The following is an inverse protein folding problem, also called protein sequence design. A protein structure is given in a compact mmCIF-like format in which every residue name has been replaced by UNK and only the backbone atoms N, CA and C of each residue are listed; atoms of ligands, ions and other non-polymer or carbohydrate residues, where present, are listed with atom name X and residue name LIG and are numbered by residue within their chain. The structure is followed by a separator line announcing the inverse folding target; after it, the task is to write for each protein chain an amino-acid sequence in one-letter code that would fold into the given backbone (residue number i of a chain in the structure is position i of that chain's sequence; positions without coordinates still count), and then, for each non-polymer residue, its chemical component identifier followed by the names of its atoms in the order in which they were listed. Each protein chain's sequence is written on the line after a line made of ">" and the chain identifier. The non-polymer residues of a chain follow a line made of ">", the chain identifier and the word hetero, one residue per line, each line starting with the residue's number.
data_IF_581359637238
#
_entry.id   IF_581359637238
#
_cell.length_a   1.000
_cell.length_b   1.000
_cell.length_c   1.000
_cell.angle_alpha   90.00
_cell.angle_beta   90.00
_cell.angle_gamma   90.00
#
_symmetry.space_group_name_H-M   'P 1'
#
loop_
_entity.id
_entity.type
_entity.pdbx_description
1 polymer ?
#
# COMPACT_ATOMS: atom_id res chain seq x y z
N UNK A 1 -22.75 -1.75 -31.71
CA UNK A 1 -21.08 -1.72 -31.97
C UNK A 1 -21.43 -2.41 -31.00
N UNK A 2 -20.82 -3.51 -30.48
CA UNK A 2 -20.49 -4.80 -29.47
C UNK A 2 -19.17 -3.97 -28.87
N UNK A 3 -19.45 -3.68 -27.73
CA UNK A 3 -18.51 -3.88 -26.46
C UNK A 3 -17.95 -4.91 -26.24
N UNK A 4 -16.83 -5.11 -26.57
CA UNK A 4 -15.58 -6.38 -26.04
C UNK A 4 -15.36 -6.08 -24.83
N UNK A 5 -16.09 -6.81 -24.32
CA UNK A 5 -15.97 -7.27 -22.72
C UNK A 5 -14.33 -7.70 -22.69
N UNK A 6 -13.43 -6.70 -22.24
CA UNK A 6 -12.17 -6.37 -22.02
C UNK A 6 -12.33 -7.79 -20.48
N UNK A 7 -12.07 -8.86 -20.63
CA UNK A 7 -11.47 -10.13 -19.48
C UNK A 7 -10.36 -9.31 -19.23
N UNK A 8 -10.13 -8.91 -17.97
CA UNK A 8 -8.81 -8.41 -18.29
C UNK A 8 -8.32 -9.88 -17.13
N UNK A 9 -7.64 -10.86 -17.65
CA UNK A 9 -6.98 -11.93 -17.12
C UNK A 9 -6.89 -11.87 -15.90
N UNK A 10 -7.11 -12.50 -14.90
CA UNK A 10 -6.34 -12.35 -13.34
C UNK A 10 -4.74 -12.73 -13.38
N UNK A 11 -3.95 -11.77 -13.23
CA UNK A 11 -2.68 -12.35 -13.27
C UNK A 11 -2.63 -13.27 -12.28
N UNK A 12 -1.90 -14.34 -12.99
CA UNK A 12 -1.82 -15.43 -12.01
C UNK A 12 -1.54 -15.53 -10.56
N UNK A 13 -1.80 -16.58 -9.34
CA UNK A 13 -1.63 -16.87 -8.23
C UNK A 13 -0.69 -16.17 -7.84
N UNK A 14 -0.71 -14.72 -7.02
CA UNK A 14 0.16 -13.71 -6.64
C UNK A 14 0.80 -14.59 -5.70
N UNK A 15 1.08 -13.96 -4.34
CA UNK A 15 2.04 -15.15 -2.74
C UNK A 15 0.81 -15.59 -2.17
N UNK A 16 0.62 -16.64 -1.42
CA UNK A 16 -0.51 -17.62 -0.55
C UNK A 16 -0.79 -16.18 0.44
N UNK A 17 -1.51 -16.38 1.01
CA UNK A 17 -2.65 -15.71 2.03
C UNK A 17 -1.42 -15.66 2.97
N UNK A 18 -0.90 -16.86 3.21
CA UNK A 18 -0.01 -16.88 4.73
C UNK A 18 1.59 -15.78 4.88
N UNK A 19 1.92 -15.74 3.32
CA UNK A 19 3.40 -15.07 3.08
C UNK A 19 2.17 -13.59 3.33
N UNK A 20 0.93 -12.85 2.92
CA UNK A 20 0.64 -11.58 2.92
C UNK A 20 0.06 -11.45 4.28
N UNK A 21 -0.27 -12.52 5.10
CA UNK A 21 -0.04 -12.15 6.68
C UNK A 21 1.23 -12.09 7.17
N UNK A 22 2.10 -12.85 7.12
CA UNK A 22 3.95 -12.56 7.49
C UNK A 22 4.40 -11.19 7.11
N UNK A 23 4.03 -10.98 5.80
CA UNK A 23 4.50 -9.21 5.64
C UNK A 23 3.74 -8.18 6.79
N UNK A 24 2.64 -8.52 7.31
CA UNK A 24 2.15 -7.16 7.95
C UNK A 24 3.05 -7.49 9.66
N UNK A 25 3.66 -8.19 9.79
CA UNK A 25 4.35 -7.99 11.11
C UNK A 25 5.79 -6.81 10.97
N UNK A 26 6.19 -6.76 9.88
CA UNK A 26 7.08 -5.49 9.61
C UNK A 26 5.86 -3.98 9.09
N UNK A 27 6.69 -3.04 9.25
CA UNK A 27 5.90 -1.55 8.68
C UNK A 27 6.67 -1.29 7.67
N UNK A 28 5.75 -0.46 6.98
CA UNK A 28 6.00 -0.18 5.59
C UNK A 28 7.58 0.38 5.30
N UNK A 29 8.15 0.71 5.86
CA UNK A 29 9.59 1.20 5.53
C UNK A 29 10.68 -0.28 5.91
N UNK A 30 10.36 -1.23 6.89
CA UNK A 30 10.83 -2.21 6.69
C UNK A 30 10.91 -2.84 5.55
N UNK A 31 9.85 -3.18 4.78
CA UNK A 31 9.25 -3.84 3.57
C UNK A 31 9.89 -3.40 2.51
N UNK A 32 10.11 -2.05 2.71
CA UNK A 32 10.70 -0.84 1.59
C UNK A 32 12.15 -1.69 1.37
N UNK A 33 12.96 -1.90 2.80
CA UNK A 33 14.42 -2.02 3.04
C UNK A 33 14.29 -3.45 1.86
N UNK A 34 13.60 -4.35 2.60
CA UNK A 34 13.79 -5.74 1.56
C UNK A 34 13.31 -5.15 0.27
N UNK A 35 12.57 -4.90 -0.10
CA UNK A 35 12.43 -4.58 -1.60
C UNK A 35 13.69 -3.39 -2.41
N UNK A 36 13.99 -2.97 -1.92
CA UNK A 36 14.97 -2.20 -2.19
C UNK A 36 16.79 -3.18 -2.40
N UNK A 37 16.75 -4.01 -1.76
CA UNK A 37 17.32 -4.84 -1.90
C UNK A 37 17.26 -6.27 -2.89
N UNK A 38 16.42 -6.18 -3.34
CA UNK A 38 15.99 -6.94 -4.27
C UNK A 38 15.59 -6.64 -5.94
N UNK A 39 15.05 -5.47 -5.90
CA UNK A 39 14.51 -4.76 -6.81
C UNK A 39 15.62 -3.79 -7.91
N UNK A 40 14.93 -4.22 -9.22
CA UNK A 40 15.57 -3.69 -10.48
C UNK A 40 15.54 -2.34 -10.91
N UNK A 41 14.55 -1.37 -10.43
CA UNK A 41 13.49 -0.01 -10.28
C UNK A 41 14.41 0.71 -9.08
N UNK A 42 13.91 1.95 -9.63
CA UNK A 42 15.15 2.89 -8.96
C UNK A 42 14.19 3.18 -7.78
N UNK A 43 14.72 2.54 -6.58
CA UNK A 43 13.87 2.56 -5.45
C UNK A 43 13.94 3.97 -4.99
N UNK A 44 14.72 5.10 -5.24
CA UNK A 44 14.78 6.19 -5.04
C UNK A 44 13.51 7.00 -5.48
N UNK A 45 12.80 6.53 -6.48
CA UNK A 45 11.42 7.26 -7.09
C UNK A 45 10.44 6.97 -7.24
N UNK A 46 10.60 5.31 -7.02
CA UNK A 46 9.03 4.52 -7.77
C UNK A 46 8.37 3.85 -6.19
N UNK A 47 7.04 3.71 -7.13
CA UNK A 47 6.76 2.42 -5.92
C UNK A 47 5.75 2.71 -4.74
N UNK A 48 6.27 3.79 -4.09
CA UNK A 48 5.63 4.52 -2.83
C UNK A 48 4.65 5.94 -3.18
N UNK A 49 4.31 6.50 -2.34
CA UNK A 49 3.40 7.83 -2.19
C UNK A 49 4.59 9.33 -1.80
N UNK A 50 4.50 9.92 -3.13
CA UNK A 50 5.73 11.04 -3.14
C UNK A 50 5.02 12.44 -1.96
N UNK A 51 3.77 12.25 -2.18
CA UNK A 51 2.91 13.24 -1.13
C UNK A 51 2.14 12.63 0.21
N UNK A 52 1.97 13.79 1.14
CA UNK A 52 1.84 13.25 2.45
C UNK A 52 0.60 12.65 2.37
N UNK A 53 0.36 11.58 3.58
CA UNK A 53 -0.67 10.62 3.51
C UNK A 53 -0.93 10.82 4.82
N UNK A 54 -2.15 10.55 5.14
CA UNK A 54 -2.73 10.12 6.77
C UNK A 54 -3.46 8.84 7.09
N UNK A 55 -2.83 8.19 7.77
CA UNK A 55 -3.36 6.82 8.42
C UNK A 55 -4.50 6.83 9.30
N UNK A 56 -5.48 7.17 9.21
CA UNK A 56 -6.85 7.64 10.16
C UNK A 56 -6.81 6.11 11.42
N UNK A 57 -6.44 4.74 11.21
CA UNK A 57 -6.43 3.90 11.96
C UNK A 57 -5.03 2.96 11.88
N UNK A 58 -4.12 4.01 12.48
CA UNK A 58 -2.78 3.26 12.88
C UNK A 58 -2.81 1.52 14.17
N UNK A 59 -3.87 1.65 14.62
CA UNK A 59 -4.00 0.58 15.87
C UNK A 59 -4.71 -0.35 14.42
N UNK A 60 -5.16 -0.27 13.79
CA UNK A 60 -5.25 -1.70 12.58
C UNK A 60 -4.01 -2.14 12.59
N UNK A 61 -2.79 -2.07 12.49
CA UNK A 61 -1.64 -1.91 12.19
C UNK A 61 -1.33 -2.07 10.50
N UNK A 62 -0.32 -2.67 10.01
CA UNK A 62 -0.05 -2.43 8.35
C UNK A 62 -1.43 -3.42 7.94
N UNK A 63 -1.91 -2.63 6.65
CA UNK A 63 -2.73 -3.22 5.23
C UNK A 63 -1.83 -4.01 4.45
N UNK A 64 -2.24 -4.87 4.19
CA UNK A 64 -1.53 -5.38 2.97
C UNK A 64 -2.57 -6.50 2.12
N UNK A 65 -2.42 -6.42 0.55
CA UNK A 65 -3.15 -6.92 -0.13
C UNK A 65 -3.84 -6.09 -1.73
N UNK A 66 -4.09 -6.48 -2.53
CA UNK A 66 -4.05 -6.10 -4.06
C UNK A 66 -4.74 -5.15 -4.68
N UNK A 67 -4.32 -4.02 -4.87
CA UNK A 67 -4.78 -3.24 -5.67
C UNK A 67 -6.01 -3.07 -6.46
N UNK A 68 -7.30 -2.77 -5.74
CA UNK A 68 -8.76 -2.95 -6.98
C UNK A 68 -8.57 -1.45 -7.57
N UNK A 69 -8.58 -0.53 -8.11
CA UNK A 69 -8.44 0.68 -8.97
C UNK A 69 -9.56 1.25 -8.75
N UNK A 70 -9.83 2.60 -8.90
CA UNK A 70 -11.27 3.28 -8.92
C UNK A 70 -10.87 4.78 -8.93
N UNK A 71 -11.76 5.31 -9.80
CA UNK A 71 -11.76 7.15 -10.02
C UNK A 71 -12.84 7.45 -9.67
N UNK A 72 -13.08 8.74 -9.18
CA UNK A 72 -14.38 9.30 -8.87
C UNK A 72 -13.82 10.67 -8.93
N UNK A 73 -15.03 12.09 -9.40
CA UNK A 73 -15.39 13.20 -9.58
C UNK A 73 -16.54 13.46 -8.87
N UNK A 74 -16.21 13.76 -7.41
CA UNK A 74 -17.44 13.89 -6.44
C UNK A 74 -18.11 15.60 -6.75
N UNK A 75 -17.50 16.05 -7.30
CA UNK A 75 -17.99 17.84 -8.03
C UNK A 75 -18.81 17.81 -8.86
N UNK A 76 -18.80 16.60 -9.51
CA UNK A 76 -19.85 16.03 -10.81
C UNK A 76 -21.02 15.42 -10.41
N UNK A 77 -22.45 15.66 -10.86
CA UNK A 77 -23.35 15.04 -10.66
C UNK A 77 -23.58 14.20 -11.53
N UNK A 78 -23.05 14.50 -13.05
CA UNK A 78 -23.72 14.23 -14.19
C UNK A 78 -22.81 12.84 -14.05
N UNK A 79 -22.36 12.19 -13.46
CA UNK A 79 -22.14 10.85 -13.22
C UNK A 79 -22.56 9.90 -13.09
N UNK A 80 -23.96 10.07 -12.18
CA UNK A 80 -25.10 9.62 -11.70
C UNK A 80 -26.08 9.50 -12.67
N UNK A 81 -25.96 10.17 -13.41
CA UNK A 81 -27.02 10.32 -14.80
C UNK A 81 -26.36 9.48 -15.42
N UNK A 82 -25.43 9.66 -15.80
CA UNK A 82 -24.72 9.32 -17.18
C UNK A 82 -24.53 7.63 -17.29
N UNK A 83 -24.43 7.30 -16.16
CA UNK A 83 -23.87 5.92 -15.81
C UNK A 83 -24.84 5.33 -14.11
N UNK A 84 -25.85 5.21 -14.27
CA UNK A 84 -26.66 4.94 -13.13
C UNK A 84 -26.55 3.50 -12.29
N UNK A 85 -26.17 2.61 -12.76
CA UNK A 85 -25.44 1.05 -12.70
C UNK A 85 -24.26 0.71 -12.40
N UNK A 86 -23.35 1.81 -12.31
CA UNK A 86 -22.47 2.19 -12.13
C UNK A 86 -21.81 1.52 -10.82
N UNK A 87 -22.34 1.74 -9.69
CA UNK A 87 -21.89 1.01 -8.41
C UNK A 87 -21.84 -0.44 -8.60
N UNK A 88 -23.41 -1.26 -8.76
CA UNK A 88 -23.21 -2.25 -9.57
C UNK A 88 -22.52 -3.04 -10.05
N UNK A 89 -21.79 -1.96 -11.14
CA UNK A 89 -20.95 -2.87 -12.43
C UNK A 89 -19.71 -3.04 -11.33
N UNK A 90 -19.33 -1.88 -10.78
CA UNK A 90 -17.84 -1.60 -9.65
C UNK A 90 -18.00 -3.00 -8.53
N UNK A 91 -18.61 -2.69 -7.89
CA UNK A 91 -19.15 -4.03 -6.53
C UNK A 91 -18.94 -5.13 -7.51
N UNK A 92 -19.48 -6.02 -8.64
CA UNK A 92 -19.54 -6.75 -9.27
C UNK A 92 -17.75 -6.72 -9.76
N UNK A 93 -16.98 -6.17 -10.17
CA UNK A 93 -15.79 -5.74 -10.64
C UNK A 93 -14.80 -6.51 -9.10
N UNK A 94 -14.91 -5.69 -8.19
CA UNK A 94 -14.39 -5.65 -6.93
C UNK A 94 -14.64 -7.29 -6.43
N UNK A 95 -15.65 -7.89 -6.63
CA UNK A 95 -16.03 -8.77 -5.90
C UNK A 95 -14.93 -10.12 -6.99
N UNK A 96 -14.78 -9.80 -7.96
CA UNK A 96 -14.15 -11.03 -8.79
C UNK A 96 -12.40 -10.68 -8.90
N UNK A 97 -12.34 -9.90 -8.48
CA UNK A 97 -10.82 -9.43 -7.68
C UNK A 97 -10.05 -10.76 -7.02
N UNK A 98 -8.85 -11.40 -7.02
CA UNK A 98 -8.58 -11.80 -5.74
C UNK A 98 -8.06 -10.92 -4.98
N UNK A 99 -7.90 -11.76 -3.60
CA UNK A 99 -8.07 -10.94 -2.16
C UNK A 99 -6.91 -11.68 -1.19
N UNK A 100 -6.51 -10.97 -0.27
CA UNK A 100 -6.95 -9.81 0.27
C UNK A 100 -7.11 -8.72 -0.47
N UNK A 101 -7.94 -7.48 -0.65
CA UNK A 101 -8.01 -6.57 -1.86
C UNK A 101 -7.85 -5.34 -0.82
N UNK A 102 -7.32 -3.61 -1.49
CA UNK A 102 -6.87 -2.62 -0.99
C UNK A 102 -7.67 -2.01 -2.14
N UNK A 103 -8.68 -0.67 -1.55
CA UNK A 103 -8.84 -0.28 -3.11
C UNK A 103 -8.36 1.01 -2.81
N UNK A 104 -8.28 1.25 -4.17
CA UNK A 104 -6.65 2.39 -4.64
C UNK A 104 -8.01 3.51 -4.95
N UNK A 105 -8.40 4.70 -4.62
CA UNK A 105 -8.87 5.57 -4.98
C UNK A 105 -8.37 6.58 -5.71
N UNK A 106 -8.52 7.20 -6.61
CA UNK A 106 -8.03 8.65 -7.49
C UNK A 106 -9.19 9.72 -7.69
N UNK A 107 -9.46 10.67 -6.87
CA UNK A 107 -10.03 11.58 -6.65
C UNK A 107 -9.68 12.59 -7.59
N UNK A 108 -10.68 13.31 -8.87
CA UNK A 108 -10.13 14.21 -9.66
C UNK A 108 -10.32 15.43 -9.24
N UNK A 109 -11.07 15.40 -8.16
CA UNK A 109 -11.35 17.13 -7.47
C UNK A 109 -9.79 17.65 -6.61
N UNK A 110 -8.98 17.17 -6.68
CA UNK A 110 -7.74 16.91 -6.13
C UNK A 110 -6.98 18.52 -6.25
N UNK A 111 -6.61 19.04 -6.05
CA UNK A 111 -6.59 19.39 -4.23
C UNK A 111 -8.07 19.48 -3.97
N UNK A 112 -8.91 20.33 -4.37
CA UNK A 112 -10.30 20.59 -3.76
C UNK A 112 -10.95 19.42 -3.24
N UNK A 113 -10.57 18.62 -2.59
CA UNK A 113 -11.32 17.18 -2.27
C UNK A 113 -12.53 17.55 -1.84
N UNK A 114 -13.64 17.52 -2.14
CA UNK A 114 -15.50 18.36 -1.14
C UNK A 114 -16.04 17.21 -1.06
N UNK A 115 -15.87 15.84 -1.42
CA UNK A 115 -16.66 14.61 -0.78
C UNK A 115 -15.99 13.68 -0.42
N UNK A 116 -16.61 12.33 0.21
CA UNK A 116 -16.17 11.34 0.51
C UNK A 116 -16.83 10.18 -0.31
N UNK A 117 -15.62 9.16 -1.14
CA UNK A 117 -16.66 7.99 -1.17
C UNK A 117 -16.64 6.87 0.03
N UNK A 118 -15.86 7.01 0.61
CA UNK A 118 -16.34 6.21 1.88
C UNK A 118 -16.76 6.70 2.90
N UNK A 119 -17.70 5.80 4.00
CA UNK A 119 -18.52 5.87 4.91
C UNK A 119 -19.02 4.00 5.81
N UNK A 120 -19.37 4.14 6.33
CA UNK A 120 -20.04 2.87 6.96
C UNK A 120 -20.32 1.97 6.28
N UNK A 121 -21.40 2.53 5.76
CA UNK A 121 -22.07 1.38 4.74
C UNK A 121 -21.37 0.65 3.27
N UNK A 122 -20.61 1.78 2.78
CA UNK A 122 -19.34 1.36 1.59
C UNK A 122 -18.42 0.37 2.42
N UNK A 123 -17.77 1.29 3.72
CA UNK A 123 -16.58 0.20 4.47
C UNK A 123 -17.46 -1.09 4.71
N UNK A 124 -18.40 -1.59 5.20
CA UNK A 124 -18.90 -2.67 5.84
C UNK A 124 -19.52 -3.65 4.02
N UNK A 125 -19.87 -3.26 2.90
CA UNK A 125 -19.86 -3.65 1.51
C UNK A 125 -18.53 -3.89 1.19
N UNK A 126 -17.48 -3.36 0.82
CA UNK A 126 -16.30 -3.68 0.70
C UNK A 126 -15.29 -4.59 1.59
N UNK A 127 -15.73 -4.78 2.84
CA UNK A 127 -15.23 -5.35 3.64
C UNK A 127 -15.98 -6.80 3.50
N UNK A 128 -17.10 -7.08 3.27
CA UNK A 128 -18.13 -8.45 2.96
C UNK A 128 -17.54 -8.92 1.41
N UNK A 129 -16.80 -8.07 0.44
CA UNK A 129 -16.28 -8.10 -0.83
C UNK A 129 -14.79 -8.77 -0.56
N UNK A 130 -14.02 -9.02 0.50
CA UNK A 130 -12.61 -9.25 0.81
C UNK A 130 -12.10 -8.35 0.74
N UNK A 131 -12.25 -6.59 0.81
CA UNK A 131 -11.52 -5.79 0.90
C UNK A 131 -10.79 -5.45 2.50
N UNK A 132 -9.56 -5.48 2.83
CA UNK A 132 -8.69 -5.05 3.64
C UNK A 132 -8.99 -3.40 4.38
N UNK A 133 -9.30 -2.51 3.09
CA UNK A 133 -8.71 -0.81 3.47
C UNK A 133 -9.17 -0.36 1.99
N UNK A 134 -8.16 1.18 2.47
CA UNK A 134 -8.57 1.64 1.49
C UNK A 134 -6.79 2.52 1.01
N UNK A 135 -6.61 2.98 -0.12
CA UNK A 135 -5.70 3.81 0.40
C UNK A 135 -6.74 5.48 -0.86
N UNK A 136 -6.53 6.76 -0.56
CA UNK A 136 -7.34 7.50 -1.19
C UNK A 136 -6.80 8.81 -1.12
N UNK A 137 -6.44 9.35 -2.54
CA UNK A 137 -5.95 11.31 -2.47
C UNK A 137 -7.41 12.18 -1.91
N UNK A 138 -8.36 11.34 -2.27
CA UNK A 138 -9.70 11.81 -1.77
C UNK A 138 -10.21 12.36 -0.32
N UNK A 139 -11.56 11.81 0.38
CA UNK A 139 -11.89 12.00 1.72
C UNK A 139 -12.51 11.07 2.26
N UNK A 140 -12.22 10.83 3.47
CA UNK A 140 -13.27 9.66 4.13
C UNK A 140 -14.03 10.39 4.95
N UNK A 141 -15.22 10.01 5.73
CA UNK A 141 -15.74 9.71 6.51
C UNK A 141 -16.24 8.84 7.44
N UNK A 142 -17.01 9.08 8.74
CA UNK A 142 -17.41 8.07 9.48
C UNK A 142 -16.45 7.16 9.90
N UNK A 143 -15.45 7.72 10.30
CA UNK A 143 -14.45 6.82 10.66
C UNK A 143 -14.25 5.65 11.65
N UNK A 144 -14.75 6.06 12.62
CA UNK A 144 -15.06 5.42 13.94
C UNK A 144 -15.77 4.01 13.38
N UNK A 145 -16.59 4.29 12.86
CA UNK A 145 -17.79 2.95 12.19
C UNK A 145 -16.67 2.42 11.05
N UNK A 146 -16.23 2.87 10.28
CA UNK A 146 -15.07 2.52 9.28
C UNK A 146 -14.04 1.53 10.25
N UNK A 147 -13.12 2.20 11.28
CA UNK A 147 -12.19 1.57 12.01
C UNK A 147 -13.07 0.12 12.80
N UNK A 148 -14.07 0.37 13.48
CA UNK A 148 -14.82 -0.75 13.83
C UNK A 148 -15.62 -1.85 13.18
N UNK A 149 -15.34 -1.62 11.44
CA UNK A 149 -15.64 -2.88 11.16
C UNK A 149 -14.35 -3.66 10.34
N UNK A 150 -13.31 -2.89 10.89
CA UNK A 150 -12.00 -3.36 10.38
C UNK A 150 -11.35 -2.89 9.32
N UNK A 151 -11.91 -1.76 8.63
CA UNK A 151 -11.39 -1.18 7.48
C UNK A 151 -10.35 -0.17 7.03
N UNK A 152 -9.72 -0.49 6.91
CA UNK A 152 -8.27 0.44 7.11
C UNK A 152 -8.29 1.83 6.19
N UNK A 153 -7.87 3.27 6.30
CA UNK A 153 -7.60 4.13 5.89
C UNK A 153 -6.80 4.62 5.61
N UNK A 154 -6.20 4.93 4.69
CA UNK A 154 -4.97 5.77 4.07
C UNK A 154 -5.84 7.13 3.04
N UNK A 155 -5.64 8.18 3.64
CA UNK A 155 -6.65 9.48 3.02
C UNK A 155 -5.78 9.98 3.25
N UNK A 156 -6.43 11.64 2.44
CA UNK A 156 -5.98 13.14 2.04
C UNK A 156 -6.28 13.35 3.66
N UNK A 157 -7.97 13.56 3.96
CA UNK A 157 -8.51 14.16 5.07
C UNK A 157 -9.78 13.62 5.46
N UNK A 158 -10.56 13.95 6.34
CA UNK A 158 -12.05 13.97 6.62
C UNK A 158 -12.73 15.06 6.29
N UNK A 159 -14.40 14.57 5.99
CA UNK A 159 -15.09 15.53 5.16
C UNK A 159 -16.59 14.68 6.26
N UNK A 160 -17.28 16.01 5.67
CA UNK A 160 -18.30 15.80 6.36
C UNK A 160 -19.66 15.19 5.48
N UNK A 161 -19.38 15.52 4.40
CA UNK A 161 -20.58 15.43 3.15
C UNK A 161 -19.91 14.18 2.43
N UNK A 162 -20.78 13.32 1.17
CA UNK A 162 -20.37 12.49 0.04
C UNK A 162 -20.38 13.12 -1.17
N UNK A 163 -20.70 14.19 -1.00
CA UNK A 163 -21.35 14.92 -2.48
C UNK A 163 -21.79 14.16 -3.66
N UNK A 164 -21.27 14.07 -4.96
CA UNK A 164 -21.50 12.75 -6.21
C UNK A 164 -20.64 12.14 -5.99
N UNK A 165 -19.97 11.56 -4.99
CA UNK A 165 -19.28 10.10 -4.53
C UNK A 165 -19.37 9.26 -5.80
N UNK A 166 -19.17 8.83 -6.84
CA UNK A 166 -19.76 7.78 -7.75
C UNK A 166 -18.78 7.68 -8.20
N UNK A 167 -18.60 6.13 -8.79
CA UNK A 167 -17.30 5.15 -9.26
C UNK A 167 -17.45 5.72 -10.92
N UNK A 168 -16.58 6.28 -11.41
CA UNK A 168 -16.10 6.58 -13.06
C UNK A 168 -15.58 5.58 -14.11
N UNK A 169 -14.55 5.21 -13.32
CA UNK A 169 -13.95 4.33 -14.20
C UNK A 169 -13.51 3.18 -12.77
N UNK A 170 -12.80 1.89 -13.38
CA UNK A 170 -12.20 1.23 -12.55
C UNK A 170 -11.94 -0.37 -13.47
N UNK A 171 -10.71 -0.55 -12.25
CA UNK A 171 -9.55 -1.76 -13.25
C UNK A 171 -8.55 -0.84 -14.00
N UNK A 172 -8.32 0.17 -14.13
CA UNK A 172 -7.56 0.79 -14.71
C UNK A 172 -6.20 1.32 -13.51
N UNK A 173 -5.10 1.96 -14.59
CA UNK A 173 -3.93 2.66 -13.67
C UNK A 173 -4.66 3.75 -13.06
N UNK A 174 -4.28 3.97 -11.37
CA UNK A 174 -4.65 5.24 -11.35
C UNK A 174 -3.43 6.16 -10.54
N UNK A 175 -3.60 7.45 -9.83
CA UNK A 175 -2.02 8.35 -9.63
C UNK A 175 -2.98 8.70 -8.46
N UNK A 176 -2.24 8.62 -7.18
CA UNK A 176 -2.57 8.71 -5.64
C UNK A 176 -0.99 8.87 -5.39
N UNK A 177 -1.60 9.98 -4.48
CA UNK A 177 -0.61 10.52 -4.23
C UNK A 177 1.20 10.38 -4.85
N UNK A 178 1.05 10.68 -5.77
CA UNK A 178 2.27 11.50 -7.23
C UNK A 178 2.39 9.87 -6.72
N UNK A 179 2.31 8.90 -6.56
CA UNK A 179 2.02 7.48 -7.00
C UNK A 179 1.31 6.75 -8.04
N UNK A 180 2.01 6.08 -9.44
CA UNK A 180 1.12 5.52 -10.15
C UNK A 180 1.27 3.59 -9.80
N UNK A 181 -0.27 3.84 -9.49
CA UNK A 181 -0.99 2.15 -9.14
C UNK A 181 -1.59 1.37 -10.04
N UNK A 182 -1.15 0.04 -10.50
CA UNK A 182 -1.52 -0.63 -11.35
C UNK A 182 -2.48 -1.56 -10.57
N UNK A 183 -3.75 -2.03 -11.57
CA UNK A 183 -4.93 -2.82 -10.85
C UNK A 183 -4.17 -4.29 -10.67
N UNK A 184 -4.35 -4.86 -9.55
CA UNK A 184 -3.68 -6.07 -9.31
C UNK A 184 -1.85 -6.34 -8.66
N UNK A 185 -1.55 -4.95 -8.58
CA UNK A 185 -0.36 -4.48 -7.82
C UNK A 185 -0.60 -4.87 -6.40
N UNK A 186 0.00 -5.54 -5.96
CA UNK A 186 0.65 -5.87 -4.57
C UNK A 186 0.99 -4.04 -3.59
N UNK A 187 0.04 -4.25 -2.63
CA UNK A 187 0.21 -2.96 -1.59
C UNK A 187 0.63 -3.59 -0.47
N UNK A 188 1.51 -2.89 0.44
CA UNK A 188 1.83 -2.36 1.44
C UNK A 188 1.58 -1.31 1.90
N UNK A 189 0.49 -1.07 3.49
CA UNK A 189 1.04 -0.06 4.15
C UNK A 189 0.12 0.43 4.73
N UNK A 190 0.96 1.39 5.75
CA UNK A 190 0.65 1.73 7.35
C UNK A 190 0.72 3.12 7.56
N UNK A 191 0.93 3.64 8.64
CA UNK A 191 1.38 5.26 9.01
C UNK A 191 2.02 5.70 8.50
N UNK A 192 3.61 5.55 7.83
CA UNK A 192 4.23 5.96 6.57
C UNK A 192 4.29 6.04 5.65
N UNK A 193 2.74 5.41 5.14
CA UNK A 193 2.42 5.58 3.98
C UNK A 193 1.92 3.85 2.96
N UNK A 194 2.14 3.72 2.32
CA UNK A 194 2.46 2.71 0.95
C UNK A 194 3.78 2.41 0.28
N UNK A 195 3.24 1.29 0.21
CA UNK A 195 4.54 0.51 -1.01
C UNK A 195 3.66 -0.30 -2.04
N UNK A 196 3.78 0.06 -3.26
CA UNK A 196 3.19 -0.65 -4.10
C UNK A 196 3.89 -1.49 -5.23
N UNK A 197 4.16 -2.62 -4.82
CA UNK A 197 5.27 -3.70 -5.16
C UNK A 197 5.19 -3.88 -6.60
N UNK A 198 6.36 -3.93 -7.51
CA UNK A 198 6.08 -4.52 -8.84
C UNK A 198 5.88 -6.27 -8.96
N UNK A 199 4.83 -6.91 -9.36
CA UNK A 199 4.37 -8.16 -9.47
C UNK A 199 6.27 -9.22 -9.55
N UNK A 200 7.51 -8.68 -10.84
CA UNK A 200 8.39 -9.29 -10.42
C UNK A 200 8.78 -9.63 -9.06
N UNK A 201 9.08 -8.57 -8.33
CA UNK A 201 9.23 -8.90 -7.16
C UNK A 201 8.39 -9.40 -5.97
N UNK A 202 7.37 -9.48 -5.78
CA UNK A 202 6.46 -10.58 -5.11
C UNK A 202 6.98 -11.52 -4.50
N UNK A 203 7.27 -12.32 -5.22
CA UNK A 203 7.97 -13.70 -4.58
C UNK A 203 8.97 -13.34 -3.85
N UNK A 204 9.92 -12.73 -4.01
CA UNK A 204 11.55 -12.64 -2.86
C UNK A 204 10.69 -11.87 -1.44
N UNK A 205 10.14 -10.80 -1.58
CA UNK A 205 9.84 -9.71 -0.58
C UNK A 205 10.06 -10.43 0.81
N UNK A 206 9.31 -11.56 0.74
CA UNK A 206 8.95 -11.96 2.18
C UNK A 206 10.43 -12.25 2.86
N UNK A 207 11.54 -12.92 2.30
CA UNK A 207 12.45 -13.17 1.85
C UNK A 207 13.14 -12.31 2.20
N UNK A 208 13.23 -11.29 1.43
CA UNK A 208 14.58 -10.42 1.42
C UNK A 208 14.08 -9.19 2.52
N UNK A 209 12.37 -9.14 2.80
CA UNK A 209 12.23 -8.40 4.34
C UNK A 209 12.90 -9.04 5.37
N UNK A 210 12.65 -9.93 5.49
CA UNK A 210 13.09 -10.98 6.52
C UNK A 210 14.65 -10.96 6.62
N UNK A 211 15.15 -11.32 5.74
CA UNK A 211 16.78 -10.91 6.01
C UNK A 211 17.46 -9.64 6.33
N UNK A 212 16.53 -8.92 5.79
CA UNK A 212 17.10 -7.01 6.21
C UNK A 212 16.65 -7.24 7.40
N UNK A 213 15.99 -6.95 8.18
CA UNK A 213 15.57 -7.31 9.45
C UNK A 213 16.29 -7.72 10.33
N UNK A 214 16.53 -9.09 9.87
CA UNK A 214 17.43 -9.73 11.02
C UNK A 214 18.64 -9.57 10.72
N UNK A 215 19.49 -9.05 9.44
CA UNK A 215 20.59 -8.37 8.80
C UNK A 215 21.01 -7.60 10.30
N UNK A 216 20.21 -6.24 10.50
CA UNK A 216 20.03 -5.08 11.07
C UNK A 216 19.92 -5.20 12.01
N UNK A 217 18.89 -5.73 12.87
CA UNK A 217 18.98 -5.92 14.51
C UNK A 217 20.39 -6.72 15.01
N UNK A 218 20.89 -8.11 13.97
CA UNK A 218 21.94 -8.70 14.60
C UNK A 218 23.35 -7.69 14.46
N UNK A 219 23.70 -6.74 13.94
CA UNK A 219 24.34 -6.29 13.74
C UNK A 219 24.60 -4.59 13.89
N UNK A 220 24.15 -3.80 13.03
CA UNK A 220 23.92 -2.47 13.26
C UNK A 220 23.59 -2.18 14.79
N UNK A 221 22.23 -2.87 14.64
CA UNK A 221 21.24 -2.28 15.94
C UNK A 221 21.80 -2.84 17.36
N UNK A 222 22.84 -3.84 17.12
CA UNK A 222 23.23 -5.10 18.12
C UNK A 222 23.83 -4.24 19.07
N UNK A 223 25.02 -3.60 17.67
CA UNK A 223 26.26 -3.05 18.25
C UNK A 223 25.91 -1.24 18.33
N UNK A 224 25.10 -0.48 18.01
CA UNK A 224 24.95 0.14 18.79
C UNK A 224 24.17 0.94 19.61
N UNK A 225 23.49 -0.34 20.74
CA UNK A 225 22.82 -1.03 21.76
C UNK A 225 24.07 -1.56 23.04
N UNK A 226 25.18 -2.06 22.32
CA UNK A 226 25.93 -2.56 23.07
C UNK A 226 27.01 -1.31 24.02
N UNK A 227 27.24 -2.14 25.20
CA UNK A 227 27.80 -1.64 26.38
C UNK A 227 29.53 -1.02 25.89
N UNK A 228 30.12 -0.20 25.74
CA UNK A 228 31.42 -0.28 25.68
C UNK A 228 32.01 1.00 26.42
N UNK A 229 33.51 0.65 26.75
CA UNK A 229 34.36 1.90 27.30
C UNK A 229 34.33 3.04 27.51
N UNK A 230 34.60 3.12 25.50
CA UNK A 230 34.77 4.35 25.26
C UNK A 230 33.68 4.88 24.00
N UNK A 231 33.55 6.07 23.72
CA UNK A 231 32.80 6.72 22.79
C UNK A 231 33.56 6.18 21.48
N UNK A 232 35.06 6.35 21.43
CA UNK A 232 35.60 5.90 20.37
C UNK A 232 35.50 4.27 20.14
N UNK A 233 35.55 3.05 20.96
CA UNK A 233 35.17 2.42 21.03
C UNK A 233 33.74 1.54 20.69
N UNK A 234 32.67 2.44 20.80
CA UNK A 234 31.63 2.52 20.17
C UNK A 234 31.42 2.68 18.64
N UNK A 235 31.79 3.94 18.41
CA UNK A 235 32.05 4.42 16.68
C UNK A 235 33.05 3.04 15.61
N UNK A 236 33.43 2.90 16.28
CA UNK A 236 34.82 1.60 15.78
C UNK A 236 33.36 0.16 15.88
N UNK A 237 32.60 0.09 16.38
CA UNK A 237 32.08 -1.12 16.68
C UNK A 237 31.16 -0.94 15.61
N UNK A 238 30.29 0.34 15.62
CA UNK A 238 29.14 0.60 14.54
C UNK A 238 29.68 0.65 13.33
N UNK A 239 30.84 0.66 12.76
CA UNK A 239 31.58 0.89 11.68
C UNK A 239 31.89 -0.69 11.47
N UNK A 240 32.49 -1.10 12.44
CA UNK A 240 32.59 -2.66 11.90
C UNK A 240 31.20 -3.52 11.50
N UNK A 241 30.54 -3.16 12.08
CA UNK A 241 28.52 -4.06 12.26
C UNK A 241 28.16 -3.57 10.61
N UNK A 242 28.25 -2.08 10.27
CA UNK A 242 28.09 -1.81 9.53
C UNK A 242 28.47 -2.24 7.65
N UNK A 243 29.77 -2.63 8.02
CA UNK A 243 30.70 -3.71 7.27
C UNK A 243 30.47 -4.98 7.51
N UNK A 244 30.00 -5.50 8.43
CA UNK A 244 29.53 -6.55 8.52
C UNK A 244 27.95 -6.76 7.83
N UNK A 245 27.05 -5.77 7.97
CA UNK A 245 25.77 -5.87 7.67
C UNK A 245 25.97 -5.66 5.89
N UNK A 246 26.45 -4.96 5.17
CA UNK A 246 26.58 -4.90 3.73
C UNK A 246 27.39 -5.75 3.13
N UNK A 247 28.14 -6.81 3.45
CA UNK A 247 28.94 -7.74 3.26
C UNK A 247 27.96 -9.06 3.26
N UNK A 248 27.09 -9.01 4.40
CA UNK A 248 25.91 -10.43 4.54
C UNK A 248 24.77 -9.85 3.50
N UNK A 249 24.36 -8.51 2.97
CA UNK A 249 23.66 -8.18 2.39
C UNK A 249 23.79 -8.51 1.39
N UNK A 250 24.77 -8.26 0.41
CA UNK A 250 25.42 -8.31 -0.63
C UNK A 250 25.56 -9.82 -1.15
N UNK A 251 25.81 -11.03 -0.21
CA UNK A 251 25.78 -12.08 -0.08
C UNK A 251 24.38 -12.81 -0.56
N UNK A 252 23.40 -12.26 0.15
CA UNK A 252 22.41 -12.69 0.57
C UNK A 252 21.29 -12.15 -0.45
N UNK A 253 21.18 -10.75 -1.28
CA UNK A 253 20.31 -10.02 -1.98
C UNK A 253 21.08 -9.43 -2.94
N UNK A 254 20.22 -8.75 -3.67
CA UNK A 254 20.99 -7.96 -5.14
C UNK A 254 21.71 -6.49 -4.64
N UNK A 255 21.42 -5.53 -3.54
CA UNK A 255 22.11 -4.73 -3.14
C UNK A 255 21.74 -4.98 -1.64
N UNK A 256 22.65 -3.89 -1.05
CA UNK A 256 22.55 -3.84 0.05
C UNK A 256 22.16 -2.07 0.59
N UNK A 257 21.58 -1.78 -0.70
CA UNK A 257 20.61 -0.54 -0.42
C UNK A 257 21.79 0.73 0.14
N UNK A 258 20.90 1.31 1.34
CA UNK A 258 21.28 2.94 1.73
C UNK A 258 22.71 2.37 2.48
N UNK A 259 23.28 1.13 2.29
CA UNK A 259 24.38 0.42 3.11
C UNK A 259 25.38 0.11 2.43
N UNK A 260 24.96 0.33 0.93
CA UNK A 260 26.08 0.14 0.21
C UNK A 260 27.21 0.93 -0.34
#
# INVERSE_FOLDING_TARGET
>A
MQDKERTLTPQGPGIDDGTLLRLKRWNTPSVYNGWESITRHDASKEAFNLEETRDFMPELGPMVGYAVTVVIEPSKERHKKQRPDAWSQYRRYVAHQPGPKVVVIQDKDKPAVIGSFWGEVNANIHRSLGCVGTITDGAIRDYDEMKHCGFKALARRLCVGHAHAWPISWGEPVEVFGCVIQPGQLIHADQHGFLAIPPEDEAALLSATSTMDRHECETVIAAARSHTQSMDDRLDQIDGAARTFAERVQTECRSAGEWS
#
